data_IF_543869584451
#
_entry.id   IF_543869584451
#
_cell.length_a   1.000
_cell.length_b   1.000
_cell.length_c   1.000
_cell.angle_alpha   90.00
_cell.angle_beta   90.00
_cell.angle_gamma   90.00
#
_symmetry.space_group_name_H-M   'P 1'
#
loop_
_entity.id
_entity.type
_entity.pdbx_description
1 polymer ?
#
# COMPACT_ATOMS: atom_id res chain seq x y z
N UNK A 1 21.28 -0.20 -21.59
CA UNK A 1 20.12 -0.72 -20.15
C UNK A 1 18.78 -1.43 -20.64
N UNK A 2 18.73 -2.78 -20.16
CA UNK A 2 18.00 -4.03 -20.51
C UNK A 2 16.45 -3.30 -20.38
N UNK A 3 15.60 -2.88 -21.38
CA UNK A 3 14.22 -3.06 -20.59
C UNK A 3 13.03 -3.75 -19.58
N UNK A 4 13.91 -5.03 -20.13
CA UNK A 4 12.93 -5.80 -19.12
C UNK A 4 13.51 -5.60 -17.57
N UNK A 5 14.81 -4.82 -17.16
CA UNK A 5 15.06 -4.40 -15.56
C UNK A 5 13.88 -4.12 -15.09
N UNK A 6 13.62 -2.64 -15.79
CA UNK A 6 12.88 -1.64 -15.10
C UNK A 6 11.11 -2.30 -14.98
N UNK A 7 10.84 -3.08 -16.08
CA UNK A 7 9.56 -4.14 -15.95
C UNK A 7 9.30 -4.70 -14.85
N UNK A 8 10.99 -5.70 -14.40
CA UNK A 8 11.07 -6.28 -13.60
C UNK A 8 10.73 -5.67 -12.23
N UNK A 9 11.58 -4.74 -11.65
CA UNK A 9 11.59 -3.67 -10.79
C UNK A 9 10.32 -3.13 -10.66
N UNK A 10 9.79 -2.49 -11.68
CA UNK A 10 8.19 -2.32 -10.97
C UNK A 10 7.26 -3.22 -10.51
N UNK A 11 6.82 -4.32 -11.25
CA UNK A 11 6.28 -5.02 -11.19
C UNK A 11 6.28 -5.62 -9.68
N UNK A 12 7.70 -6.31 -9.23
CA UNK A 12 8.14 -6.51 -7.80
C UNK A 12 7.63 -5.03 -6.79
N UNK A 13 7.79 -3.89 -6.96
CA UNK A 13 7.35 -2.51 -6.38
C UNK A 13 5.52 -3.10 -5.75
N UNK A 14 5.17 -2.61 -7.13
CA UNK A 14 3.55 -3.16 -6.89
C UNK A 14 3.40 -4.78 -6.19
N UNK A 15 4.05 -5.53 -6.07
CA UNK A 15 3.43 -6.65 -5.86
C UNK A 15 3.87 -6.39 -4.09
N UNK A 16 5.05 -5.94 -3.79
CA UNK A 16 5.36 -5.56 -2.35
C UNK A 16 4.28 -4.49 -2.04
N UNK A 17 3.90 -3.57 -2.71
CA UNK A 17 3.22 -2.58 -1.75
C UNK A 17 1.66 -3.22 -1.69
N UNK A 18 1.28 -3.89 -2.95
CA UNK A 18 -0.10 -4.52 -2.94
C UNK A 18 -0.22 -5.38 -1.20
N UNK A 19 1.20 -6.50 -1.33
CA UNK A 19 1.25 -7.25 0.00
C UNK A 19 1.01 -6.55 1.40
N UNK A 20 1.67 -5.44 1.22
CA UNK A 20 1.77 -4.35 2.41
C UNK A 20 0.60 -3.88 2.97
N UNK A 21 -0.20 -3.35 1.76
CA UNK A 21 -1.87 -2.84 2.17
C UNK A 21 -2.71 -3.88 3.11
N UNK A 22 -2.10 -5.19 1.75
CA UNK A 22 -3.19 -5.95 1.93
C UNK A 22 -2.85 -6.47 3.47
N UNK A 23 -1.98 -6.79 4.49
CA UNK A 23 -1.64 -6.80 6.16
C UNK A 23 -1.93 -5.78 6.39
N UNK A 24 -1.89 -4.23 6.09
CA UNK A 24 -2.68 -3.00 6.65
C UNK A 24 -4.11 -3.56 6.84
N UNK A 25 -4.69 -3.69 5.69
CA UNK A 25 -6.43 -3.80 5.63
C UNK A 25 -6.10 -5.52 6.54
N UNK A 26 -5.90 -6.19 6.70
CA UNK A 26 -6.18 -7.13 7.85
C UNK A 26 -5.62 -6.98 9.08
N UNK A 27 -4.79 -6.09 9.22
CA UNK A 27 -4.54 -5.69 11.14
C UNK A 27 -5.87 -4.92 11.20
N UNK A 28 -6.33 -4.32 10.47
CA UNK A 28 -7.20 -3.30 10.66
C UNK A 28 -8.35 -3.96 11.00
N UNK A 29 -8.91 -4.88 10.07
CA UNK A 29 -9.72 -5.76 10.51
C UNK A 29 -9.81 -6.63 12.06
N UNK A 30 -8.80 -7.18 12.08
CA UNK A 30 -8.29 -7.76 13.36
C UNK A 30 -8.16 -6.53 14.45
N UNK A 31 -7.87 -5.29 14.62
CA UNK A 31 -8.29 -4.49 15.55
C UNK A 31 -9.70 -3.47 16.03
N UNK A 32 -10.38 -3.53 14.50
CA UNK A 32 -11.47 -3.59 14.44
C UNK A 32 -12.72 -3.75 16.26
N UNK A 33 -12.64 -5.18 16.84
CA UNK A 33 -13.46 -5.64 17.46
C UNK A 33 -12.79 -4.95 18.53
N UNK A 34 -11.31 -4.56 18.79
CA UNK A 34 -11.30 -3.84 20.28
C UNK A 34 -11.57 -2.40 20.21
N UNK A 35 -12.11 -1.78 19.25
CA UNK A 35 -12.51 -0.37 19.38
C UNK A 35 -13.78 -0.78 19.84
N UNK A 36 -14.25 0.14 21.15
CA UNK A 36 -15.65 0.26 21.64
C UNK A 36 -16.68 1.57 21.07
N UNK A 37 -18.00 1.50 20.27
CA UNK A 37 -18.13 2.85 19.92
C UNK A 37 -17.69 3.33 18.51
N UNK A 38 -19.06 3.37 17.82
CA UNK A 38 -18.79 3.66 15.89
C UNK A 38 -18.69 5.04 15.87
N UNK A 39 -19.43 5.86 17.11
CA UNK A 39 -19.86 7.10 16.76
C UNK A 39 -19.17 8.23 16.89
N UNK A 40 -17.79 8.29 17.28
CA UNK A 40 -16.67 9.37 17.99
C UNK A 40 -15.78 9.77 16.88
N UNK A 41 -15.59 10.61 16.73
CA UNK A 41 -14.68 11.33 15.57
C UNK A 41 -13.21 11.15 16.20
N UNK A 42 -12.07 10.68 15.92
CA UNK A 42 -12.04 10.76 14.35
C UNK A 42 -11.94 9.77 13.34
N UNK A 43 -13.22 8.61 13.65
CA UNK A 43 -13.66 7.43 13.19
C UNK A 43 -12.38 6.22 12.74
N UNK A 44 -13.12 5.08 13.04
CA UNK A 44 -12.82 3.50 13.48
C UNK A 44 -11.30 3.36 12.55
N UNK A 45 -11.50 3.77 11.35
CA UNK A 45 -10.36 3.49 10.44
C UNK A 45 -8.62 4.81 10.65
N UNK A 46 -8.77 5.85 11.18
CA UNK A 46 -8.19 6.66 11.44
C UNK A 46 -7.05 6.56 12.80
N UNK A 47 -8.58 6.02 13.69
CA UNK A 47 -8.21 5.47 15.10
C UNK A 47 -7.22 4.01 15.45
N UNK A 48 -7.83 2.89 14.48
CA UNK A 48 -6.94 2.32 14.71
C UNK A 48 -5.46 2.19 13.89
N UNK A 49 -5.43 3.18 12.67
CA UNK A 49 -4.30 3.42 12.19
C UNK A 49 -3.32 4.40 13.24
N UNK A 50 -3.91 4.81 14.02
CA UNK A 50 -3.00 5.94 14.73
C UNK A 50 -2.17 4.69 15.78
N UNK A 51 -3.34 4.12 16.60
CA UNK A 51 -2.72 2.90 17.33
C UNK A 51 -1.89 1.87 17.44
N UNK A 52 -1.97 1.64 15.88
CA UNK A 52 -1.35 0.74 15.51
C UNK A 52 -0.06 1.13 14.43
N UNK A 53 0.80 2.20 14.64
CA UNK A 53 1.58 3.00 13.86
C UNK A 53 1.25 2.47 12.19
N UNK A 54 0.17 2.57 11.89
CA UNK A 54 -0.33 1.91 10.29
C UNK A 54 0.06 2.92 9.60
N UNK A 55 -0.45 4.37 10.10
CA UNK A 55 -0.03 5.33 8.87
C UNK A 55 1.85 5.32 8.44
N UNK A 56 2.41 5.00 8.57
CA UNK A 56 3.83 4.70 7.76
C UNK A 56 3.62 3.63 6.87
N UNK A 57 3.07 2.24 7.36
CA UNK A 57 3.09 1.09 6.29
C UNK A 57 2.06 1.34 5.13
N UNK A 58 1.02 2.05 5.83
CA UNK A 58 -0.02 2.45 4.74
C UNK A 58 0.15 3.18 3.59
N UNK A 59 1.12 4.15 3.96
CA UNK A 59 1.34 5.35 3.09
C UNK A 59 2.25 4.55 2.20
N UNK A 60 3.51 4.27 2.94
CA UNK A 60 4.89 3.74 1.79
C UNK A 60 3.97 2.30 0.87
N UNK A 61 2.91 1.38 1.21
CA UNK A 61 2.16 0.69 0.07
C UNK A 61 1.83 0.85 -0.80
N UNK A 62 1.15 2.10 -0.38
CA UNK A 62 0.47 3.34 -2.13
C UNK A 62 1.67 4.07 -2.56
N UNK A 63 2.78 4.39 -1.90
CA UNK A 63 3.46 4.97 -2.85
C UNK A 63 4.95 3.70 -3.85
N UNK A 64 4.38 2.53 -3.13
CA UNK A 64 5.20 1.31 -3.34
C UNK A 64 4.10 1.63 -4.95
N UNK A 65 3.25 1.05 -4.74
CA UNK A 65 2.25 0.92 -5.96
C UNK A 65 2.57 2.02 -7.29
N UNK A 66 1.97 3.04 -6.64
CA UNK A 66 2.38 4.48 -7.76
C UNK A 66 3.92 4.43 -8.04
N UNK A 67 4.79 4.05 -7.90
CA UNK A 67 6.57 4.47 -8.65
C UNK A 67 6.42 3.28 -9.16
N UNK A 68 5.73 2.11 -8.73
CA UNK A 68 5.94 0.57 -9.92
C UNK A 68 4.49 0.49 -10.49
N UNK A 69 3.87 1.36 -10.36
CA UNK A 69 3.27 1.84 -11.60
C UNK A 69 3.48 2.55 -13.14
N UNK A 70 4.25 3.72 -12.64
CA UNK A 70 4.96 4.47 -13.32
C UNK A 70 6.29 3.90 -14.12
N UNK A 71 7.29 2.83 -13.44
CA UNK A 71 8.27 2.37 -14.08
C UNK A 71 7.40 1.40 -14.89
N UNK A 72 6.69 0.35 -14.40
CA UNK A 72 5.83 -0.61 -15.25
C UNK A 72 5.52 0.36 -16.87
N UNK A 73 4.29 1.33 -16.92
CA UNK A 73 4.33 1.90 -17.80
C UNK A 73 5.21 2.56 -18.20
N UNK A 74 6.28 3.12 -17.81
CA UNK A 74 7.40 3.90 -18.90
C UNK A 74 8.01 2.59 -19.20
N UNK A 75 8.19 1.16 -18.95
CA UNK A 75 9.18 0.23 -19.73
C UNK A 75 8.20 0.23 -20.93
N UNK A 76 6.75 0.18 -20.74
CA UNK A 76 6.20 -0.21 -21.74
C UNK A 76 5.81 1.01 -22.72
N UNK A 77 5.67 2.04 -22.62
CA UNK A 77 5.85 2.83 -22.96
C UNK A 77 6.65 2.78 -24.23
N UNK A 78 8.39 2.76 -23.85
CA UNK A 78 9.52 2.55 -24.51
C UNK A 78 9.50 1.56 -25.49
N UNK A 79 8.58 0.59 -25.65
CA UNK A 79 8.64 -0.84 -26.44
C UNK A 79 7.79 -0.72 -27.31
N UNK A 80 6.84 0.46 -27.21
CA UNK A 80 5.58 0.84 -28.45
C UNK A 80 6.40 1.59 -29.77
#
# INVERSE_FOLDING_TARGET
MNPNKYYLIGSLLILSGTILLGIMHLAIATYIPNLTGWSYPPGKFATVLNEIMGWFPYILGIVQILIGTILVWNSLSKHN
#
